data_IF_725196936586
#
_entry.id   IF_725196936586
#
_cell.length_a   1.000
_cell.length_b   1.000
_cell.length_c   1.000
_cell.angle_alpha   90.00
_cell.angle_beta   90.00
_cell.angle_gamma   90.00
#
_symmetry.space_group_name_H-M   'P 1'
#
loop_
_entity.id
_entity.type
_entity.pdbx_description
1 polymer ?
#
# COMPACT_ATOMS: atom_id res chain seq x y z
N UNK A 1 -12.41 -9.51 -13.07
CA UNK A 1 -11.22 -9.79 -12.61
C UNK A 1 -10.84 -10.30 -11.04
N UNK A 2 -11.07 -9.10 -10.03
CA UNK A 2 -11.12 -9.12 -8.51
C UNK A 2 -12.09 -10.60 -8.52
N UNK A 3 -13.57 -11.00 -8.51
CA UNK A 3 -14.43 -12.13 -8.67
C UNK A 3 -13.76 -13.35 -8.63
N UNK A 4 -13.25 -13.53 -9.70
CA UNK A 4 -12.33 -14.87 -10.35
C UNK A 4 -10.78 -15.24 -9.12
N UNK A 5 -10.88 -13.94 -8.71
CA UNK A 5 -9.53 -13.99 -8.09
C UNK A 5 -9.66 -15.13 -6.41
N UNK A 6 -10.75 -13.93 -6.02
CA UNK A 6 -11.36 -14.48 -5.08
C UNK A 6 -11.94 -16.06 -5.00
N UNK A 7 -12.85 -16.36 -6.19
CA UNK A 7 -13.41 -17.57 -5.96
C UNK A 7 -12.04 -18.27 -6.55
N UNK A 8 -11.54 -18.05 -6.75
CA UNK A 8 -10.07 -18.97 -7.46
C UNK A 8 -9.56 -19.90 -6.57
N UNK A 9 -10.01 -20.27 -4.96
CA UNK A 9 -9.37 -21.18 -4.15
C UNK A 9 -7.87 -21.39 -3.89
N UNK A 10 -7.22 -20.01 -4.52
CA UNK A 10 -5.40 -20.25 -4.56
C UNK A 10 -5.32 -19.05 -4.05
N UNK A 11 -4.18 -19.53 -2.94
CA UNK A 11 -2.93 -18.41 -2.17
C UNK A 11 -2.52 -17.39 -3.04
N UNK A 12 -2.59 -16.13 -2.72
CA UNK A 12 -1.85 -15.06 -3.89
C UNK A 12 -1.22 -14.19 -3.01
N UNK A 13 0.09 -13.20 -3.72
CA UNK A 13 0.29 -12.22 -3.13
C UNK A 13 -0.02 -11.03 -3.90
N UNK A 14 -0.11 -9.76 -3.33
CA UNK A 14 -0.65 -8.68 -4.16
C UNK A 14 0.59 -7.97 -4.26
N UNK A 15 0.79 -7.53 -5.58
CA UNK A 15 1.77 -6.32 -6.24
C UNK A 15 0.86 -4.81 -6.31
N UNK A 16 1.27 -4.22 -5.48
CA UNK A 16 0.52 -2.53 -5.24
C UNK A 16 1.16 -1.53 -6.38
N UNK A 17 0.69 -1.42 -7.47
CA UNK A 17 1.39 -0.09 -8.36
C UNK A 17 0.54 1.03 -7.94
N UNK A 18 1.53 1.72 -8.21
CA UNK A 18 1.32 3.20 -8.12
C UNK A 18 1.20 4.17 -9.62
N UNK A 19 0.72 5.54 -9.97
CA UNK A 19 1.51 5.96 -10.87
C UNK A 19 2.84 6.30 -10.92
N UNK A 20 3.50 6.12 -12.64
CA UNK A 20 4.81 6.76 -12.36
C UNK A 20 4.74 8.22 -12.34
N UNK A 21 3.79 9.09 -12.47
CA UNK A 21 4.26 10.29 -12.70
C UNK A 21 3.80 11.16 -11.59
N UNK A 22 3.53 10.37 -10.15
CA UNK A 22 3.49 10.51 -9.05
C UNK A 22 4.55 11.20 -8.81
N UNK A 23 4.64 12.05 -7.71
CA UNK A 23 6.01 12.37 -6.93
C UNK A 23 6.83 11.81 -5.98
N UNK A 24 5.82 11.03 -5.27
CA UNK A 24 6.29 9.96 -4.34
C UNK A 24 6.97 8.77 -5.10
N UNK A 25 6.68 8.34 -6.47
CA UNK A 25 7.31 7.65 -7.30
C UNK A 25 9.13 8.04 -7.93
N UNK A 26 8.40 9.32 -8.44
CA UNK A 26 9.66 9.67 -8.65
C UNK A 26 10.79 10.25 -8.05
N UNK A 27 10.36 10.82 -6.76
CA UNK A 27 11.50 11.26 -5.81
C UNK A 27 12.05 10.65 -4.44
N UNK A 28 10.96 9.33 -3.94
CA UNK A 28 11.03 7.76 -3.53
C UNK A 28 11.16 6.93 -3.69
N UNK A 29 11.59 6.68 -4.98
CA UNK A 29 11.61 5.36 -5.63
C UNK A 29 13.10 4.39 -5.96
N UNK A 30 13.56 3.51 -5.96
CA UNK A 30 15.01 3.22 -6.80
C UNK A 30 14.31 3.42 -8.12
N UNK A 31 12.84 3.00 -8.57
CA UNK A 31 12.96 2.96 -10.28
C UNK A 31 12.66 3.83 -11.08
N UNK A 32 13.09 4.14 -12.18
CA UNK A 32 13.07 4.62 -13.56
C UNK A 32 10.86 4.32 -13.51
N UNK A 33 10.80 3.01 -13.99
CA UNK A 33 9.03 3.13 -14.25
C UNK A 33 8.53 1.80 -13.33
N UNK A 34 7.65 1.81 -13.68
CA UNK A 34 6.89 0.69 -13.00
C UNK A 34 7.05 -0.89 -13.63
N UNK A 35 7.45 -0.86 -14.86
CA UNK A 35 7.96 -1.91 -15.38
C UNK A 35 8.73 -2.23 -14.73
N UNK A 36 9.89 -1.66 -14.16
CA UNK A 36 11.28 -2.78 -13.76
C UNK A 36 11.07 -2.74 -12.15
N UNK A 37 10.12 -2.26 -11.47
CA UNK A 37 9.21 -2.83 -10.25
C UNK A 37 8.80 -3.90 -10.64
N UNK A 38 8.03 -4.11 -11.92
CA UNK A 38 7.23 -5.54 -11.63
C UNK A 38 8.24 -6.43 -12.46
N UNK A 39 9.01 -6.27 -13.20
CA UNK A 39 10.13 -7.43 -13.26
C UNK A 39 10.83 -7.92 -12.63
N UNK A 40 11.64 -7.24 -11.21
CA UNK A 40 12.08 -7.21 -10.07
C UNK A 40 10.62 -8.10 -8.90
N UNK A 41 9.62 -7.73 -9.43
CA UNK A 41 8.70 -8.59 -8.41
C UNK A 41 8.58 -10.48 -9.07
N UNK A 42 8.22 -9.88 -10.23
CA UNK A 42 7.92 -11.19 -10.97
C UNK A 42 8.65 -12.27 -11.17
N UNK A 43 10.77 -11.76 -10.90
CA UNK A 43 11.50 -12.56 -10.85
C UNK A 43 11.41 -13.23 -9.86
N UNK A 44 11.18 -12.29 -8.61
CA UNK A 44 11.66 -13.13 -7.69
C UNK A 44 10.16 -14.22 -7.23
N UNK A 45 8.77 -13.57 -7.80
CA UNK A 45 7.89 -14.68 -7.76
C UNK A 45 7.91 -15.56 -8.25
N UNK A 46 8.71 -15.81 -9.58
CA UNK A 46 8.94 -16.90 -10.18
C UNK A 46 9.78 -17.71 -9.46
N UNK A 47 11.19 -17.18 -8.72
CA UNK A 47 11.80 -18.02 -8.27
C UNK A 47 11.36 -18.52 -7.03
N UNK A 48 10.79 -17.83 -6.53
CA UNK A 48 10.40 -17.98 -4.23
C UNK A 48 9.34 -18.65 -4.59
N UNK A 49 8.32 -18.32 -4.86
CA UNK A 49 6.80 -18.59 -4.72
C UNK A 49 6.28 -20.01 -4.71
N UNK A 50 5.48 -20.95 -3.87
CA UNK A 50 5.13 -22.15 -4.14
C UNK A 50 3.84 -22.43 -5.51
N UNK A 51 4.74 -23.40 -6.31
CA UNK A 51 3.88 -23.48 -7.32
C UNK A 51 1.91 -23.26 -7.66
N UNK A 52 1.60 -23.14 -6.71
CA UNK A 52 -0.16 -23.38 -6.33
C UNK A 52 -0.36 -21.93 -6.00
N UNK A 53 0.60 -21.23 -5.80
CA UNK A 53 0.52 -19.52 -5.16
C UNK A 53 0.45 -18.69 -6.48
N UNK A 54 -0.13 -17.70 -6.32
CA UNK A 54 -0.38 -17.03 -7.77
C UNK A 54 -0.02 -15.18 -7.21
N UNK A 55 0.43 -14.62 -8.44
CA UNK A 55 0.63 -12.94 -8.16
C UNK A 55 -0.43 -12.20 -8.65
N UNK A 56 -1.16 -11.33 -7.93
CA UNK A 56 -2.05 -10.27 -8.37
C UNK A 56 -1.47 -8.93 -8.21
N UNK A 57 -1.60 -8.95 -9.60
CA UNK A 57 -0.92 -6.90 -9.44
C UNK A 57 -2.01 -6.10 -9.95
N UNK A 58 -2.29 -5.46 -8.82
CA UNK A 58 -3.54 -4.18 -8.30
C UNK A 58 -2.53 -2.93 -9.12
N UNK A 59 -3.61 -3.10 -10.25
CA UNK A 59 -2.88 -1.59 -10.85
C UNK A 59 -4.00 -0.23 -10.24
N UNK A 60 -2.99 0.72 -9.99
CA UNK A 60 -3.87 2.38 -9.61
C UNK A 60 -5.16 2.64 -9.63
N UNK A 61 -5.93 2.93 -9.03
CA UNK A 61 -7.47 3.65 -9.52
C UNK A 61 -7.67 4.50 -10.48
N UNK A 62 -6.59 5.57 -10.49
CA UNK A 62 -5.92 6.85 -11.92
C UNK A 62 -5.35 5.85 -13.01
N UNK A 63 -5.52 4.73 -12.68
CA UNK A 63 -4.40 4.24 -14.18
C UNK A 63 -5.08 4.34 -15.56
N UNK A 64 -4.66 4.88 -16.65
CA UNK A 64 -5.39 5.37 -18.00
C UNK A 64 -4.65 4.58 -18.84
N UNK A 65 -3.51 3.87 -18.66
CA UNK A 65 -2.98 3.37 -19.66
C UNK A 65 -2.31 4.02 -20.79
N UNK A 66 -1.64 5.58 -20.47
CA UNK A 66 -0.56 5.50 -20.94
C UNK A 66 0.45 5.49 -21.47
N UNK A 67 1.26 4.67 -20.03
CA UNK A 67 1.93 3.35 -19.92
C UNK A 67 1.55 1.94 -19.87
N UNK A 68 2.00 1.34 -20.86
CA UNK A 68 1.11 -0.08 -21.78
C UNK A 68 1.81 -1.13 -20.34
N UNK A 69 1.60 -1.11 -19.21
CA UNK A 69 1.77 -1.88 -18.42
C UNK A 69 1.49 -2.96 -18.34
N UNK A 70 -0.04 -3.25 -18.95
CA UNK A 70 -0.72 -4.74 -18.82
C UNK A 70 0.11 -5.14 -20.20
N UNK A 71 0.72 -5.17 -21.11
CA UNK A 71 1.55 -5.71 -22.48
C UNK A 71 2.85 -6.15 -21.89
N UNK A 72 3.31 -4.95 -20.86
CA UNK A 72 4.91 -5.89 -19.97
C UNK A 72 4.41 -6.32 -19.32
N UNK A 73 3.67 -6.34 -18.49
CA UNK A 73 3.31 -7.29 -17.41
C UNK A 73 3.25 -8.87 -18.08
N UNK A 74 2.13 -8.67 -19.31
CA UNK A 74 2.14 -10.13 -19.82
C UNK A 74 3.09 -10.80 -20.54
N UNK A 75 4.21 -9.95 -21.23
CA UNK A 75 5.38 -10.17 -21.54
C UNK A 75 6.44 -10.76 -20.91
N UNK A 76 6.43 -9.90 -19.28
CA UNK A 76 7.36 -10.36 -18.24
C UNK A 76 7.20 -12.02 -17.53
N UNK A 77 5.74 -11.99 -17.50
CA UNK A 77 4.97 -13.21 -16.93
C UNK A 77 4.87 -14.56 -18.05
N UNK A 78 5.18 -13.95 -19.03
CA UNK A 78 5.45 -15.18 -20.40
C UNK A 78 6.78 -15.69 -20.38
N UNK A 79 7.53 -14.90 -20.22
CA UNK A 79 9.64 -14.62 -20.89
C UNK A 79 9.53 -16.00 -19.23
N UNK A 80 9.27 -15.28 -17.64
CA UNK A 80 9.43 -16.05 -16.76
C UNK A 80 8.84 -17.30 -16.52
N UNK A 81 7.65 -17.77 -17.47
CA UNK A 81 7.07 -19.25 -17.34
C UNK A 81 5.89 -18.91 -16.36
N UNK A 82 5.24 -17.47 -16.15
CA UNK A 82 4.54 -17.92 -15.03
C UNK A 82 3.32 -17.25 -15.25
N UNK A 83 3.03 -16.80 -16.56
CA UNK A 83 1.41 -16.55 -16.96
C UNK A 83 0.00 -16.66 -16.61
N UNK A 84 -0.05 -18.49 -15.99
CA UNK A 84 -0.59 -19.03 -15.60
C UNK A 84 -0.80 -19.07 -14.42
N UNK A 85 -0.32 -18.31 -13.49
CA UNK A 85 -0.48 -17.46 -11.76
C UNK A 85 -0.08 -15.96 -11.82
N UNK A 86 -0.34 -15.14 -13.19
CA UNK A 86 -0.02 -13.85 -12.53
C UNK A 86 -1.57 -12.85 -13.40
N UNK A 87 -2.19 -12.21 -12.23
CA UNK A 87 -3.16 -11.74 -12.61
C UNK A 87 -3.32 -10.14 -12.65
N UNK A 88 -3.46 -9.63 -13.17
CA UNK A 88 -3.80 -7.96 -13.75
C UNK A 88 -5.10 -7.34 -12.95
N UNK A 89 -5.19 -6.65 -11.93
CA UNK A 89 -6.74 -6.31 -11.63
C UNK A 89 -6.58 -4.67 -11.23
N UNK A 90 -7.58 -4.00 -13.05
CA UNK A 90 -7.35 -2.39 -12.95
C UNK A 90 -8.40 -2.02 -11.55
N UNK A 91 -9.58 -2.74 -11.36
CA UNK A 91 -10.37 -2.15 -10.40
C UNK A 91 -10.94 -3.19 -8.84
N UNK A 92 -12.11 -2.77 -8.02
CA UNK A 92 -12.19 -3.28 -7.18
C UNK A 92 -11.89 -2.73 -6.05
N UNK A 93 -12.44 -2.88 -4.66
CA UNK A 93 -12.03 -2.42 -3.37
C UNK A 93 -10.58 -3.31 -3.08
N UNK A 94 -9.70 -2.35 -2.69
CA UNK A 94 -8.23 -2.97 -2.76
C UNK A 94 -8.22 -4.04 -0.88
N UNK A 95 -9.89 -3.59 -0.06
CA UNK A 95 -9.72 -4.17 0.88
C UNK A 95 -10.51 -5.65 1.28
N UNK A 96 -10.93 -6.10 -0.19
CA UNK A 96 -11.59 -7.15 -0.26
C UNK A 96 -10.20 -8.05 -0.90
N UNK A 97 -9.36 -7.29 -1.45
CA UNK A 97 -8.16 -8.46 -2.05
C UNK A 97 -7.83 -8.91 -0.88
N UNK A 98 -7.26 -7.73 0.25
CA UNK A 98 -6.31 -7.65 1.47
C UNK A 98 -6.94 -9.03 2.31
N UNK A 99 -8.23 -9.51 2.20
CA UNK A 99 -8.56 -10.67 3.03
C UNK A 99 -8.22 -11.78 3.06
N UNK A 100 -7.43 -11.74 1.69
CA UNK A 100 -6.87 -13.69 1.73
C UNK A 100 -5.49 -13.52 1.32
N UNK A 101 -5.11 -12.06 1.05
CA UNK A 101 -3.83 -11.80 0.13
C UNK A 101 -2.63 -12.52 1.35
N UNK A 102 -1.54 -13.41 0.80
CA UNK A 102 -0.63 -13.97 1.79
C UNK A 102 0.68 -12.81 2.16
N UNK A 103 1.29 -12.28 1.71
CA UNK A 103 1.79 -11.08 1.44
C UNK A 103 1.56 -10.26 0.52
N UNK A 104 2.11 -8.56 0.64
CA UNK A 104 2.10 -7.87 -0.54
C UNK A 104 3.54 -6.92 -0.61
N UNK A 105 3.64 -6.42 -1.79
CA UNK A 105 4.40 -5.61 -1.81
C UNK A 105 4.09 -4.76 -2.91
N UNK A 106 4.95 -3.50 -2.41
CA UNK A 106 4.79 -2.04 -3.37
C UNK A 106 5.93 -1.27 -3.56
N UNK A 107 6.28 -0.11 -3.85
CA UNK A 107 7.12 0.76 -4.37
C UNK A 107 7.39 2.23 -2.75
N UNK A 108 6.19 2.56 -2.60
CA UNK A 108 5.97 3.35 -1.52
C UNK A 108 4.45 3.63 -1.02
N UNK A 109 3.51 2.43 -1.85
CA UNK A 109 2.35 3.23 -1.95
C UNK A 109 1.59 3.00 -0.54
N UNK A 110 0.23 4.69 -0.14
CA UNK A 110 -0.41 4.48 1.14
C UNK A 110 -0.54 3.23 1.24
N UNK A 111 -1.59 2.30 0.28
CA UNK A 111 -2.13 1.05 -0.02
C UNK A 111 -1.22 0.46 1.34
N UNK A 112 -0.11 0.60 1.08
CA UNK A 112 0.65 -0.38 2.17
C UNK A 112 0.39 -0.45 3.79
N UNK A 113 -0.10 0.63 4.62
CA UNK A 113 -0.78 0.75 5.58
C UNK A 113 -1.72 0.04 5.63
N UNK A 114 -2.85 -0.31 4.67
CA UNK A 114 -3.80 -1.17 4.43
C UNK A 114 -3.15 -2.49 5.07
N UNK A 115 -2.44 -3.14 4.40
CA UNK A 115 -1.84 -4.16 4.51
C UNK A 115 -1.16 -4.62 6.12
N UNK A 116 -0.51 -3.66 6.48
CA UNK A 116 0.41 -3.28 7.54
C UNK A 116 -0.90 -3.62 8.59
N UNK A 117 -1.89 -2.81 8.26
CA UNK A 117 -3.18 -2.85 9.62
C UNK A 117 -4.19 -4.42 9.79
N UNK A 118 -3.83 -4.93 8.65
CA UNK A 118 -4.29 -6.52 8.68
C UNK A 118 -3.34 -7.58 9.13
N UNK A 119 -1.96 -7.05 9.35
CA UNK A 119 -0.97 -7.65 9.81
C UNK A 119 0.07 -9.27 8.74
N UNK A 120 -0.66 -8.66 7.31
CA UNK A 120 -0.30 -9.23 6.37
C UNK A 120 1.50 -8.47 5.84
N UNK A 121 2.48 -9.63 5.84
CA UNK A 121 3.61 -9.15 5.49
C UNK A 121 3.81 -8.24 4.30
N UNK A 122 5.14 -6.92 4.01
CA UNK A 122 4.78 -6.60 3.47
C UNK A 122 6.09 -5.75 3.21
N UNK A 123 6.76 -6.07 1.59
CA UNK A 123 8.09 -5.47 1.61
C UNK A 123 7.73 -4.23 0.45
N UNK A 124 8.84 -3.63 0.61
CA UNK A 124 8.54 -2.01 0.74
C UNK A 124 9.78 -1.49 -0.12
N UNK A 125 10.21 -1.14 -1.63
CA UNK A 125 11.55 -1.02 -2.42
C UNK A 125 11.55 1.01 -2.01
N UNK A 126 10.98 1.29 -2.06
CA UNK A 126 10.67 3.05 -2.26
C UNK A 126 11.13 3.59 -0.26
N UNK A 127 11.37 4.56 -0.41
CA UNK A 127 10.97 5.25 0.95
C UNK A 127 9.67 5.85 1.32
N UNK A 128 9.42 5.08 2.23
CA UNK A 128 7.98 5.49 2.81
C UNK A 128 7.73 5.43 4.07
N UNK A 129 7.13 6.72 5.08
CA UNK A 129 7.25 6.54 5.88
C UNK A 129 6.91 5.25 7.04
N UNK A 130 6.41 4.39 6.57
CA UNK A 130 5.77 3.47 7.16
C UNK A 130 6.84 1.88 6.91
N UNK A 131 8.11 2.68 6.31
CA UNK A 131 9.02 1.89 5.91
C UNK A 131 10.32 1.29 7.24
N UNK A 132 9.44 0.54 8.14
CA UNK A 132 10.31 0.49 9.53
C UNK A 132 10.71 -1.24 9.71
N UNK A 133 12.17 -0.99 10.15
CA UNK A 133 12.03 -3.11 10.31
C UNK A 133 11.43 -3.60 10.84
N UNK A 134 10.23 -3.07 11.88
CA UNK A 134 9.56 -4.00 12.91
C UNK A 134 8.19 -4.50 11.91
N UNK A 135 7.99 -3.57 10.92
CA UNK A 135 6.99 -3.90 10.17
C UNK A 135 7.09 -4.41 8.66
N UNK A 136 8.21 -4.09 7.98
CA UNK A 136 8.82 -3.98 6.52
C UNK A 136 9.56 -4.95 6.61
N UNK A 137 9.48 -6.16 5.42
CA UNK A 137 10.15 -7.32 5.58
C UNK A 137 11.49 -6.82 4.56
N UNK A 138 12.70 -6.91 5.21
CA UNK A 138 13.55 -7.02 4.24
C UNK A 138 14.22 -8.13 3.71
N UNK A 139 13.84 -9.55 3.71
CA UNK A 139 14.04 -10.43 3.23
C UNK A 139 13.94 -10.70 1.06
N UNK A 140 15.24 -10.61 0.93
CA UNK A 140 15.06 -11.39 -0.49
C UNK A 140 13.66 -11.34 -1.26
N UNK A 141 13.36 -10.91 -2.62
CA UNK A 141 11.89 -11.30 -2.87
C UNK A 141 11.41 -12.67 -2.88
N UNK A 142 12.41 -13.71 -3.57
CA UNK A 142 12.19 -15.30 -3.26
C UNK A 142 12.14 -16.18 -2.13
N UNK A 143 12.53 -15.51 -1.34
CA UNK A 143 12.38 -15.68 0.23
C UNK A 143 11.16 -15.10 1.05
N UNK A 144 10.67 -14.31 0.70
CA UNK A 144 9.50 -13.39 0.93
C UNK A 144 8.18 -14.19 0.19
N UNK A 145 8.61 -14.16 -1.28
CA UNK A 145 7.09 -15.21 -1.96
C UNK A 145 7.41 -16.60 -1.53
N UNK A 146 8.27 -16.92 -0.90
CA UNK A 146 8.48 -18.51 -0.05
C UNK A 146 7.96 -18.89 0.98
N UNK A 147 7.79 -17.75 2.32
CA UNK A 147 8.09 -17.47 3.63
C UNK A 147 7.66 -16.46 4.20
N UNK A 148 7.28 -15.36 4.01
CA UNK A 148 7.38 -14.13 4.75
C UNK A 148 7.08 -14.11 5.76
N UNK A 149 7.90 -13.33 6.89
CA UNK A 149 8.01 -13.21 8.32
C UNK A 149 6.82 -12.15 8.20
N UNK A 150 6.19 -12.60 9.43
CA UNK A 150 4.77 -11.37 9.98
C UNK A 150 5.39 -10.13 10.51
N UNK A 151 4.56 -8.89 10.29
CA UNK A 151 5.57 -7.62 10.91
C UNK A 151 4.73 -7.92 12.33
N UNK A 152 5.16 -6.88 13.01
CA UNK A 152 5.27 -6.33 14.56
C UNK A 152 3.71 -5.84 14.13
N UNK A 153 2.58 -6.30 14.12
CA UNK A 153 1.49 -5.53 14.09
C UNK A 153 0.90 -4.51 15.49
N UNK A 154 1.72 -5.25 16.56
CA UNK A 154 1.69 -4.26 17.80
C UNK A 154 2.13 -2.71 17.50
N UNK A 155 3.33 -3.01 17.24
CA UNK A 155 4.29 -1.69 17.20
C UNK A 155 3.66 -0.98 16.10
N UNK A 156 3.08 -1.62 14.98
CA UNK A 156 2.64 -0.90 13.61
C UNK A 156 1.12 -0.16 14.09
N UNK A 157 0.51 -0.45 15.02
CA UNK A 157 -0.57 0.41 15.86
C UNK A 157 -0.43 1.13 16.61
N UNK A 158 1.06 1.26 16.99
CA UNK A 158 1.21 2.28 18.17
C UNK A 158 1.59 3.19 16.95
N UNK A 159 2.34 3.24 15.96
CA UNK A 159 3.24 3.90 15.21
C UNK A 159 2.10 4.57 14.83
N UNK A 160 0.35 3.94 14.02
CA UNK A 160 -0.52 4.45 13.17
C UNK A 160 -1.07 5.33 14.42
N UNK A 161 -1.38 5.17 15.66
CA UNK A 161 -2.18 5.60 16.97
C UNK A 161 -1.85 7.52 16.79
N UNK A 162 -0.05 7.14 16.62
CA UNK A 162 1.21 8.12 17.04
C UNK A 162 0.42 9.20 15.61
N UNK A 163 0.71 8.92 14.33
CA UNK A 163 0.22 9.32 13.27
C UNK A 163 -0.94 10.27 13.54
N UNK A 164 -1.97 9.40 13.49
CA UNK A 164 -3.23 10.07 13.88
C UNK A 164 -3.34 10.96 14.93
N UNK A 165 -2.53 11.24 16.06
CA UNK A 165 -2.93 11.67 16.92
C UNK A 165 -1.91 13.08 17.12
N UNK A 166 -0.76 13.43 15.94
CA UNK A 166 0.45 13.88 15.31
C UNK A 166 -0.01 14.54 14.11
N UNK A 167 0.48 13.82 12.91
CA UNK A 167 0.67 14.72 11.45
C UNK A 167 -0.58 14.09 10.94
N UNK A 168 -1.44 13.22 10.86
CA UNK A 168 -2.40 12.49 10.42
C UNK A 168 -4.37 13.95 10.58
N UNK A 169 -4.48 14.63 9.77
CA UNK A 169 -6.00 15.58 9.44
C UNK A 169 -7.22 14.83 9.11
N UNK A 170 -8.47 14.42 9.26
CA UNK A 170 -9.60 14.20 8.53
C UNK A 170 -9.79 15.36 7.71
N UNK A 171 -10.05 14.66 6.85
CA UNK A 171 -10.39 15.30 5.55
C UNK A 171 -10.05 15.24 4.16
N UNK A 172 -9.98 16.07 3.51
CA UNK A 172 -8.80 15.79 1.41
C UNK A 172 -9.14 16.91 0.80
N UNK A 173 -8.22 17.09 0.05
CA UNK A 173 -7.70 18.32 -1.06
C UNK A 173 -9.17 17.86 -2.18
N UNK A 174 -9.64 16.79 -2.83
CA UNK A 174 -10.35 17.12 -3.82
C UNK A 174 -11.35 17.29 -3.76
N UNK A 175 -12.38 16.75 -2.88
CA UNK A 175 -13.85 16.75 -2.68
C UNK A 175 -14.04 18.01 -1.59
N UNK A 176 -15.50 18.76 -2.40
CA UNK A 176 -15.97 19.67 -1.22
C UNK A 176 -16.22 18.98 0.37
N UNK A 177 -16.52 17.77 0.17
CA UNK A 177 -17.18 17.43 1.28
C UNK A 177 -16.07 17.34 2.39
N UNK A 178 -14.81 16.95 1.37
CA UNK A 178 -13.16 16.30 2.59
C UNK A 178 -12.64 17.75 2.89
N UNK A 179 -12.75 18.72 1.76
CA UNK A 179 -12.57 20.27 2.28
C UNK A 179 -12.99 20.69 3.64
N UNK A 180 -14.23 20.56 3.29
CA UNK A 180 -15.22 21.21 4.41
C UNK A 180 -14.98 20.74 5.82
N UNK A 181 -14.77 19.15 5.93
CA UNK A 181 -14.50 18.85 6.97
C UNK A 181 -12.99 19.21 7.57
N UNK A 182 -11.69 19.27 6.94
CA UNK A 182 -10.90 19.26 7.12
C UNK A 182 -10.67 20.97 7.92
N UNK A 183 -11.39 21.99 7.31
CA UNK A 183 -11.39 23.22 7.36
C UNK A 183 -11.96 23.12 8.68
N UNK A 184 -12.86 22.43 9.46
CA UNK A 184 -13.09 22.58 10.63
C UNK A 184 -11.70 22.13 12.01
N UNK A 185 -11.13 21.93 11.53
CA UNK A 185 -10.14 21.58 12.35
C UNK A 185 -8.62 22.04 12.08
N UNK A 186 -8.57 22.53 10.89
CA UNK A 186 -7.23 22.87 10.59
C UNK A 186 -6.79 24.62 11.03
N UNK A 187 -7.71 25.33 10.94
CA UNK A 187 -8.34 26.49 11.26
C UNK A 187 -7.58 26.53 13.33
N UNK A 188 -8.31 25.88 14.00
CA UNK A 188 -7.75 25.79 15.15
C UNK A 188 -6.66 25.03 15.37
N UNK A 189 -6.26 24.44 14.80
CA UNK A 189 -4.63 23.69 14.87
C UNK A 189 -3.93 24.95 14.21
N UNK A 190 -4.15 25.98 13.30
CA UNK A 190 -3.23 26.70 12.91
C UNK A 190 -2.94 27.68 14.17
N UNK A 191 -3.80 28.30 14.79
CA UNK A 191 -4.21 29.56 15.72
C UNK A 191 -3.92 28.93 17.28
N UNK A 192 -3.71 27.03 17.35
CA UNK A 192 -3.27 26.67 18.93
C UNK A 192 -1.48 27.31 19.09
N UNK A 193 -1.61 27.54 20.30
CA UNK A 193 -0.16 27.62 21.19
C UNK A 193 0.91 26.42 21.12
N UNK A 194 0.22 25.01 20.62
CA UNK A 194 0.97 23.92 21.13
C UNK A 194 0.75 23.75 19.62
N UNK A 195 1.87 23.21 19.49
CA UNK A 195 1.44 22.47 17.64
C UNK A 195 1.11 20.90 18.32
N UNK A 196 1.12 20.01 16.92
CA UNK A 196 0.55 18.77 17.38
C UNK A 196 1.59 17.44 18.11
N UNK A 197 2.48 18.03 18.23
CA UNK A 197 3.54 16.78 18.39
C UNK A 197 3.89 17.44 20.23
N UNK A 198 3.77 18.25 20.28
CA UNK A 198 3.71 19.30 21.93
C UNK A 198 2.46 18.84 22.87
N UNK A 199 1.14 18.98 21.64
CA UNK A 199 -0.24 18.38 22.25
C UNK A 199 -0.25 16.74 22.70
N UNK A 200 0.45 16.18 22.06
CA UNK A 200 0.28 14.96 22.13
C UNK A 200 1.34 14.73 23.44
N UNK A 201 2.62 15.13 23.88
CA UNK A 201 3.52 15.30 25.06
C UNK A 201 2.81 16.14 26.27
N UNK A 202 1.80 16.84 26.05
CA UNK A 202 1.28 17.48 27.17
C UNK A 202 -0.29 17.13 27.53
N UNK A 203 -0.42 16.08 26.56
CA UNK A 203 -1.70 14.78 26.61
C UNK A 203 -2.69 15.82 26.45
N UNK A 204 -3.31 17.12 26.27
CA UNK A 204 -3.94 18.12 25.70
C UNK A 204 -4.16 17.42 24.12
N UNK A 205 -3.77 16.91 22.91
CA UNK A 205 -4.33 16.67 22.33
C UNK A 205 -5.44 15.84 22.08
N UNK A 206 -6.86 16.82 21.06
CA UNK A 206 -8.20 16.23 21.70
C UNK A 206 -8.37 15.34 20.57
N UNK A 207 -9.07 14.17 20.99
CA UNK A 207 -9.33 13.29 20.13
C UNK A 207 -9.31 13.02 19.14
N UNK A 208 -8.78 12.89 18.08
CA UNK A 208 -9.47 13.44 16.06
C UNK A 208 -10.19 12.47 16.32
N UNK A 209 -11.49 12.16 16.44
CA UNK A 209 -12.85 11.08 15.59
C UNK A 209 -12.85 11.85 14.57
N UNK A 210 -13.09 10.76 13.54
CA UNK A 210 -14.28 10.94 12.68
C UNK A 210 -15.37 11.88 13.17
N UNK A 211 -15.23 13.28 12.85
CA UNK A 211 -16.37 14.07 12.87
C UNK A 211 -17.39 13.32 11.56
N UNK A 212 -18.54 12.73 12.14
CA UNK A 212 -19.81 12.50 10.95
C UNK A 212 -20.23 13.60 10.74
N UNK A 213 -19.85 13.85 9.41
CA UNK A 213 -20.67 15.10 8.42
C UNK A 213 -22.21 14.33 9.04
N UNK A 214 -23.18 14.99 9.37
CA UNK A 214 -24.59 15.21 9.67
C UNK A 214 -24.88 15.78 8.51
N UNK A 215 -25.60 14.58 7.08
CA UNK A 215 -26.15 14.92 6.25
C UNK A 215 -27.53 15.61 6.54
#
# INVERSE_FOLDING_TARGET
ATLRIRRGGFPYHLALMQLEHDSSFQMHSPFETMTDFLELVIEGFAKGAPKHHHLVVKAHPLEDGRVPVRRELKRLARELGVSARVHYVRGGKLAQLLNAARSAVTVNSTAGQQVLWRGIPLNVFGHAVYAQPEFVSDQPLPEFFAGAIRPDNKAYKVYRRYLLETSQIFGGFYSARGRRQLLRQVVDMMLSHEDPYDALRSGTAAPRQQLRVVT
#
